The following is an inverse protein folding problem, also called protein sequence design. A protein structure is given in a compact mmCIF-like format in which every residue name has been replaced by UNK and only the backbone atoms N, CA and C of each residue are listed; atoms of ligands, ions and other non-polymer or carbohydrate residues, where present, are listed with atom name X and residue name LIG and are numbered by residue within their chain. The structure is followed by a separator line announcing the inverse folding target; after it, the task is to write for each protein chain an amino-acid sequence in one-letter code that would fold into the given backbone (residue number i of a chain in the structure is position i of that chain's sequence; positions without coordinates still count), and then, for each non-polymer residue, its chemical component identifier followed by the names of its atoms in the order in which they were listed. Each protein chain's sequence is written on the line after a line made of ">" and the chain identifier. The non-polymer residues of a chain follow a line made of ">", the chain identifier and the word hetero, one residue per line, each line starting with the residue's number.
data_IF_317236442376
#
_entry.id   IF_317236442376
#
_cell.length_a   1.000
_cell.length_b   1.000
_cell.length_c   1.000
_cell.angle_alpha   90.00
_cell.angle_beta   90.00
_cell.angle_gamma   90.00
#
_symmetry.space_group_name_H-M   'P 1'
#
loop_
_entity.id
_entity.type
_entity.pdbx_description
1 polymer ?
#
# COMPACT_ATOMS: atom_id res chain seq x y z
N UNK A 1 3.36 14.35 -21.39
CA UNK A 1 4.58 14.25 -20.86
C UNK A 1 5.01 14.00 -19.62
N UNK A 2 4.38 13.07 -18.87
CA UNK A 2 4.62 13.07 -17.31
C UNK A 2 6.63 12.79 -17.49
N UNK A 3 7.33 14.05 -17.19
CA UNK A 3 8.89 14.04 -16.76
C UNK A 3 9.23 12.68 -15.66
N UNK A 4 10.42 12.20 -16.01
CA UNK A 4 11.27 11.77 -14.99
C UNK A 4 10.51 12.40 -13.38
N UNK A 5 10.31 11.24 -12.78
CA UNK A 5 10.02 11.85 -10.79
C UNK A 5 8.64 12.52 -11.05
N UNK A 6 7.49 12.83 -12.07
CA UNK A 6 5.76 13.19 -11.48
C UNK A 6 5.06 11.97 -11.12
N UNK A 7 4.97 11.91 -9.87
CA UNK A 7 4.07 10.56 -9.46
C UNK A 7 2.87 10.65 -9.91
N UNK A 8 1.89 9.44 -10.68
CA UNK A 8 1.00 9.09 -10.88
C UNK A 8 -0.08 9.37 -10.77
N UNK A 9 -0.43 9.97 -9.07
CA UNK A 9 -1.41 9.29 -8.25
C UNK A 9 -0.94 11.01 -7.60
N UNK A 10 -0.60 11.82 -7.91
CA UNK A 10 0.23 12.57 -6.28
C UNK A 10 -0.77 12.87 -5.04
N UNK A 11 -2.11 13.50 -5.39
CA UNK A 11 -2.62 13.41 -4.39
C UNK A 11 -3.27 12.21 -3.29
N UNK A 12 -3.42 11.36 -4.04
CA UNK A 12 -3.81 10.09 -3.48
C UNK A 12 -2.62 9.26 -2.77
N UNK A 13 -1.27 9.63 -3.05
CA UNK A 13 -0.12 9.28 -2.78
C UNK A 13 0.28 10.06 -1.38
N UNK A 14 -0.52 11.61 -1.50
CA UNK A 14 0.27 12.08 -0.55
C UNK A 14 -0.44 11.84 0.95
N UNK A 15 -1.82 11.32 0.66
CA UNK A 15 -2.67 11.10 1.62
C UNK A 15 -2.86 9.82 1.89
N UNK A 16 -2.46 8.55 1.47
CA UNK A 16 -1.78 7.44 1.48
C UNK A 16 -0.93 7.41 2.42
N UNK A 17 0.38 8.05 2.09
CA UNK A 17 1.46 8.32 2.75
C UNK A 17 1.01 8.88 4.34
N UNK A 18 0.09 9.84 4.54
CA UNK A 18 -0.20 10.70 5.85
C UNK A 18 -0.93 9.78 6.51
N UNK A 19 -1.47 8.85 6.06
CA UNK A 19 -2.48 7.41 6.74
C UNK A 19 -1.32 6.65 7.90
N UNK A 20 -0.36 6.29 6.76
CA UNK A 20 1.09 5.58 6.80
C UNK A 20 1.78 6.35 8.56
N UNK A 21 1.74 7.55 8.65
CA UNK A 21 1.79 8.54 9.72
C UNK A 21 0.97 8.43 10.32
N UNK A 22 0.23 9.04 10.66
CA UNK A 22 -0.74 8.34 11.60
C UNK A 22 -1.03 7.18 12.40
N UNK A 23 -0.78 6.22 11.25
CA UNK A 23 -0.43 4.79 12.12
C UNK A 23 0.76 4.69 12.90
N UNK A 24 2.02 5.25 12.19
CA UNK A 24 3.38 5.37 12.51
C UNK A 24 3.33 5.86 14.16
N UNK A 25 2.59 6.93 14.34
CA UNK A 25 2.71 8.21 15.43
C UNK A 25 1.35 7.78 16.29
N UNK A 26 0.54 6.59 16.22
CA UNK A 26 -0.32 6.36 17.00
C UNK A 26 -0.10 5.10 17.47
N UNK A 27 0.73 4.14 17.07
CA UNK A 27 0.89 3.14 17.64
C UNK A 27 2.49 2.88 18.08
N UNK A 28 3.25 3.70 17.40
CA UNK A 28 4.84 3.68 18.11
C UNK A 28 5.54 2.93 17.21
N UNK A 29 6.94 2.02 17.53
CA UNK A 29 7.84 1.32 17.22
C UNK A 29 7.07 -0.14 18.18
N UNK A 30 7.81 -1.69 17.84
CA UNK A 30 7.89 -2.14 18.48
C UNK A 30 7.01 -3.77 18.34
N UNK A 31 5.51 -2.78 17.89
CA UNK A 31 4.88 -3.65 17.08
C UNK A 31 5.48 -5.23 16.19
N UNK A 32 4.73 -6.24 15.75
CA UNK A 32 4.55 -6.77 14.73
C UNK A 32 3.89 -6.21 13.17
N UNK A 33 4.20 -6.25 11.77
CA UNK A 33 4.28 -5.68 10.61
C UNK A 33 2.50 -5.44 10.55
N UNK A 34 2.22 -7.23 11.28
CA UNK A 34 0.29 -6.94 10.37
C UNK A 34 -0.31 -6.49 11.20
N UNK A 35 0.12 -5.74 12.71
CA UNK A 35 -0.41 -4.68 13.85
C UNK A 35 -0.39 -3.24 12.68
N UNK A 36 0.67 -2.98 12.07
CA UNK A 36 0.42 -1.60 11.34
C UNK A 36 -0.58 -1.67 10.31
N UNK A 37 -0.14 -2.92 9.35
CA UNK A 37 -1.21 -3.25 8.40
C UNK A 37 -2.83 -3.37 8.69
N UNK A 38 -2.66 -3.75 10.07
CA UNK A 38 -4.38 -3.33 10.45
C UNK A 38 -5.08 -2.13 10.84
N UNK A 39 -3.74 -1.36 11.43
CA UNK A 39 -4.27 -0.04 11.72
C UNK A 39 -4.13 0.76 10.27
N UNK A 40 -3.43 0.23 9.80
CA UNK A 40 -3.44 1.04 7.99
C UNK A 40 -4.93 1.09 7.46
N UNK A 41 -5.60 -0.72 7.58
CA UNK A 41 -6.81 -0.56 7.30
C UNK A 41 -7.70 0.17 8.39
N UNK A 42 -7.75 0.13 8.97
CA UNK A 42 -8.77 1.08 9.92
C UNK A 42 -8.93 2.63 9.38
N UNK A 43 -7.43 2.75 9.05
CA UNK A 43 -7.52 4.54 8.69
C UNK A 43 -7.89 4.81 7.48
N UNK A 44 -8.06 3.68 6.68
CA UNK A 44 -8.61 3.44 5.14
C UNK A 44 -10.24 3.26 5.14
N UNK A 45 -10.88 2.38 6.40
CA UNK A 45 -12.25 2.38 6.61
C UNK A 45 -12.87 3.59 6.83
N UNK A 46 -12.09 4.31 7.92
CA UNK A 46 -12.51 5.62 8.43
C UNK A 46 -12.66 7.00 7.25
N UNK A 47 -11.81 6.51 6.43
CA UNK A 47 -12.09 7.83 5.42
C UNK A 47 -12.68 7.13 4.33
N UNK A 48 -13.85 6.16 4.24
CA UNK A 48 -14.27 5.38 3.31
C UNK A 48 -13.89 5.09 1.83
N UNK A 49 -12.52 4.83 2.26
CA UNK A 49 -11.34 4.64 1.13
C UNK A 49 -12.16 3.19 0.26
N UNK A 50 -11.67 3.23 -0.89
CA UNK A 50 -12.37 1.46 -1.89
C UNK A 50 -10.84 0.79 -1.72
N UNK A 51 -10.89 -0.31 -1.16
CA UNK A 51 -9.28 -1.08 -1.29
C UNK A 51 -9.79 -2.86 -1.18
N UNK A 52 -9.22 -3.18 -1.98
CA UNK A 52 -8.56 -4.63 -1.18
C UNK A 52 -7.06 -4.79 -0.87
N UNK A 53 -7.34 -5.69 -0.04
CA UNK A 53 -6.52 -6.49 0.71
C UNK A 53 -5.76 -7.60 0.40
N UNK A 54 -4.50 -8.04 0.97
CA UNK A 54 -3.85 -9.35 -0.01
C UNK A 54 -4.41 -9.84 -1.47
N UNK A 55 -3.67 -8.92 -1.98
CA UNK A 55 -4.23 -8.86 -3.22
C UNK A 55 -3.08 -9.71 -4.27
N UNK A 56 -3.90 -11.05 -4.69
CA UNK A 56 -3.16 -12.00 -5.19
C UNK A 56 -2.36 -11.38 -6.64
N UNK A 57 -0.74 -11.63 -6.75
CA UNK A 57 -0.56 -10.97 -7.99
C UNK A 57 0.09 -12.33 -8.07
N UNK A 58 0.30 -12.74 -9.85
CA UNK A 58 1.57 -13.55 -10.24
C UNK A 58 3.19 -12.71 -10.94
N UNK A 59 3.96 -13.28 -10.17
CA UNK A 59 5.56 -13.01 -10.46
C UNK A 59 5.64 -13.78 -12.20
N UNK A 60 6.03 -12.83 -13.32
CA UNK A 60 6.15 -13.36 -14.22
C UNK A 60 7.46 -12.83 -14.47
N UNK A 61 8.17 -13.38 -15.27
CA UNK A 61 9.59 -13.48 -15.55
C UNK A 61 9.87 -14.09 -16.74
N UNK A 62 10.29 -13.10 -17.71
CA UNK A 62 10.60 -13.84 -19.38
C UNK A 62 9.54 -14.60 -19.50
N UNK A 63 8.17 -14.11 -19.07
CA UNK A 63 7.34 -14.81 -19.88
C UNK A 63 7.03 -16.30 -19.65
N UNK A 64 7.71 -16.54 -18.01
CA UNK A 64 7.67 -17.89 -17.35
C UNK A 64 6.90 -17.35 -15.95
N UNK A 65 5.96 -18.20 -15.22
CA UNK A 65 5.37 -18.06 -14.45
C UNK A 65 6.55 -18.34 -12.90
N UNK A 66 6.94 -17.64 -12.49
CA UNK A 66 8.31 -17.43 -11.52
C UNK A 66 7.48 -17.68 -9.80
N UNK A 67 6.24 -17.42 -9.68
CA UNK A 67 5.64 -17.36 -8.62
C UNK A 67 4.39 -16.50 -8.42
N UNK A 68 3.66 -16.40 -7.08
CA UNK A 68 2.41 -15.32 -6.62
C UNK A 68 2.79 -14.66 -5.12
N UNK A 69 2.92 -13.54 -5.75
CA UNK A 69 3.47 -12.65 -4.28
C UNK A 69 1.62 -11.76 -3.75
N UNK A 70 1.91 -11.44 -2.57
CA UNK A 70 0.65 -10.77 -2.00
C UNK A 70 0.53 -8.95 -1.87
N UNK A 71 -0.22 -7.98 -2.89
CA UNK A 71 0.06 -6.68 -2.49
C UNK A 71 -0.62 -6.68 -0.96
N UNK A 72 -0.24 -5.77 -0.32
CA UNK A 72 -0.67 -5.73 1.05
C UNK A 72 -2.62 -4.68 0.93
N UNK A 73 -2.48 -3.45 0.01
CA UNK A 73 -3.23 -2.83 -0.42
C UNK A 73 -3.43 -2.76 -1.95
N UNK A 74 -4.80 -2.87 -2.21
CA UNK A 74 -4.71 -1.83 -3.63
C UNK A 74 -5.99 -0.72 -3.33
N UNK A 75 -5.48 0.14 -3.53
CA UNK A 75 -6.88 1.28 -2.85
C UNK A 75 -7.23 2.26 -4.01
N UNK A 76 -8.60 2.60 -4.33
CA UNK A 76 -8.91 3.23 -5.41
C UNK A 76 -8.56 2.82 -7.00
N UNK A 77 -8.04 1.38 -7.06
CA UNK A 77 -7.06 0.66 -8.40
C UNK A 77 -5.91 0.94 -8.59
N UNK A 78 -5.43 1.84 -7.74
CA UNK A 78 -4.01 2.17 -7.70
C UNK A 78 -3.36 1.21 -6.57
N UNK A 79 -1.96 0.52 -6.95
CA UNK A 79 -1.16 -0.14 -5.82
C UNK A 79 -0.30 0.52 -4.91
N UNK A 80 -0.95 0.13 -3.64
CA UNK A 80 0.09 0.38 -2.56
C UNK A 80 0.96 -0.01 -1.94
N UNK A 81 2.09 -0.37 -2.19
CA UNK A 81 2.72 -0.75 -2.10
C UNK A 81 4.27 -0.74 -1.00
N UNK A 82 4.09 -0.81 0.54
CA UNK A 82 5.21 -0.85 1.33
C UNK A 82 6.52 -1.08 1.25
N UNK A 83 7.64 -0.74 -0.20
CA UNK A 83 9.01 -1.51 -0.13
C UNK A 83 9.67 -1.70 1.30
N UNK A 84 9.55 -3.34 1.62
CA UNK A 84 11.02 -2.98 2.83
C UNK A 84 12.17 -3.23 2.22
N UNK A 85 12.48 -2.08 2.87
CA UNK A 85 13.97 -1.76 2.92
C UNK A 85 14.69 -3.09 4.16
#
# INVERSE_FOLDING_TARGET
>A
MNKEGDLLYPELSYELVGLAFNVSNRLGFGYQEKYYQRAYEMELLDRKKLYKKEQKCVLMYNGRRMGRYFIDFVVENTIVERNKI
#
